data_IF_612888922932
#
_entry.id   IF_612888922932
#
_cell.length_a   1.000
_cell.length_b   1.000
_cell.length_c   1.000
_cell.angle_alpha   90.00
_cell.angle_beta   90.00
_cell.angle_gamma   90.00
#
_symmetry.space_group_name_H-M   'P 1'
#
loop_
_entity.id
_entity.type
_entity.pdbx_description
1 polymer ?
#
# COMPACT_ATOMS: atom_id res chain seq x y z
N UNK A 1 -15.44 -12.35 4.04
CA UNK A 1 -16.07 -12.53 2.05
C UNK A 1 -14.75 -13.30 1.85
N UNK A 2 -14.88 -13.33 0.73
CA UNK A 2 -13.88 -14.34 -0.11
C UNK A 2 -12.64 -13.20 -0.65
N UNK A 3 -11.46 -13.49 -0.66
CA UNK A 3 -10.55 -13.12 -1.84
C UNK A 3 -11.66 -12.75 -3.39
N UNK A 4 -10.92 -12.22 -4.04
CA UNK A 4 -11.86 -12.37 -5.62
C UNK A 4 -9.93 -12.78 -6.24
N UNK A 5 -9.14 -12.93 -5.89
CA UNK A 5 -7.66 -13.09 -6.18
C UNK A 5 -6.92 -13.78 -5.13
N UNK A 6 -5.78 -14.83 -5.66
CA UNK A 6 -4.67 -15.07 -4.84
C UNK A 6 -3.64 -15.43 -5.27
N UNK A 7 -2.83 -14.49 -5.15
CA UNK A 7 -1.64 -14.62 -6.13
C UNK A 7 -0.46 -15.04 -5.16
N UNK A 8 -0.22 -16.24 -5.58
CA UNK A 8 1.08 -17.48 -5.04
C UNK A 8 0.63 -17.57 -4.16
N UNK A 9 -0.56 -17.82 -3.46
CA UNK A 9 -0.93 -18.03 -2.15
C UNK A 9 -0.43 -17.42 -0.94
N UNK A 10 0.13 -16.45 -1.53
CA UNK A 10 0.57 -15.69 -0.63
C UNK A 10 -0.08 -13.85 -0.14
N UNK A 11 -0.28 -13.70 -1.30
CA UNK A 11 -1.45 -12.42 -1.47
C UNK A 11 -2.78 -12.54 -1.68
N UNK A 12 -3.92 -11.79 -0.83
CA UNK A 12 -5.74 -12.39 -1.36
C UNK A 12 -5.52 -10.70 -1.86
N UNK A 13 -6.38 -10.63 -2.31
CA UNK A 13 -6.72 -9.59 -3.07
C UNK A 13 -8.53 -9.38 -3.53
N UNK A 14 -8.63 -7.93 -2.71
CA UNK A 14 -10.61 -7.87 -2.54
C UNK A 14 -10.73 -6.77 -3.28
N UNK A 15 -11.88 -6.62 -3.90
CA UNK A 15 -12.52 -5.42 -4.45
C UNK A 15 -13.71 -4.95 -3.90
N UNK A 16 -13.93 -3.54 -3.38
CA UNK A 16 -14.87 -3.60 -2.69
C UNK A 16 -14.80 -2.25 -1.69
N UNK A 17 -16.33 -1.58 -0.87
CA UNK A 17 -15.36 -0.83 0.39
C UNK A 17 -14.65 -0.85 1.01
N UNK A 18 -13.68 -0.56 1.62
CA UNK A 18 -12.76 -0.81 3.03
C UNK A 18 -13.56 -0.76 4.08
N UNK A 19 -14.41 0.12 4.14
CA UNK A 19 -15.24 -0.25 5.60
C UNK A 19 -15.83 -1.99 5.68
N UNK A 20 -16.66 -2.61 4.59
CA UNK A 20 -17.15 -3.70 4.75
C UNK A 20 -15.79 -4.71 4.92
N UNK A 21 -14.67 -4.54 4.32
CA UNK A 21 -13.41 -5.90 3.65
C UNK A 21 -12.74 -6.02 5.08
N UNK A 22 -12.28 -4.41 5.69
CA UNK A 22 -10.74 -4.45 6.17
C UNK A 22 -11.11 -4.68 7.61
N UNK A 23 -12.63 -4.85 8.18
CA UNK A 23 -12.21 -5.73 9.62
C UNK A 23 -12.58 -6.85 9.91
N UNK A 24 -12.97 -7.39 8.19
CA UNK A 24 -12.60 -9.27 8.28
C UNK A 24 -11.01 -10.03 7.78
N UNK A 25 -10.05 -8.88 7.49
CA UNK A 25 -9.23 -9.32 6.55
C UNK A 25 -7.97 -8.90 7.99
N UNK A 26 -8.16 -8.06 8.86
CA UNK A 26 -7.04 -7.63 9.82
C UNK A 26 -6.91 -8.82 10.39
N UNK A 27 -5.74 -8.87 11.11
CA UNK A 27 -5.05 -10.13 11.93
C UNK A 27 -5.97 -9.62 13.22
N UNK A 28 -5.77 -10.31 14.06
CA UNK A 28 -6.09 -9.61 15.63
C UNK A 28 -4.61 -9.33 16.16
N UNK A 29 -4.88 -8.29 17.61
CA UNK A 29 -3.33 -7.76 17.92
C UNK A 29 -3.30 -6.52 17.25
N UNK A 30 -1.97 -5.98 17.63
CA UNK A 30 -1.42 -4.29 17.12
C UNK A 30 -1.65 -4.01 15.35
N UNK A 31 -2.25 -3.25 15.07
CA UNK A 31 -1.77 -2.20 13.73
C UNK A 31 -1.30 -1.21 13.68
N UNK A 32 -0.40 -0.98 12.76
CA UNK A 32 0.25 0.60 12.78
C UNK A 32 0.03 0.56 11.17
N UNK A 33 -0.44 2.03 11.27
CA UNK A 33 -0.74 2.50 9.95
C UNK A 33 0.25 3.20 9.28
N UNK A 34 0.55 3.25 8.13
CA UNK A 34 1.77 4.30 7.10
C UNK A 34 0.73 4.80 6.28
N UNK A 35 0.34 6.01 6.17
CA UNK A 35 -0.34 6.59 5.20
C UNK A 35 0.23 8.07 4.90
N UNK A 36 -0.48 8.81 4.48
CA UNK A 36 -0.03 10.22 3.97
C UNK A 36 -1.48 11.39 4.44
N UNK A 37 -0.81 12.55 4.52
CA UNK A 37 -1.69 13.91 5.03
C UNK A 37 -2.62 14.31 4.58
N UNK A 38 -2.76 13.65 3.09
CA UNK A 38 -4.10 13.84 2.26
C UNK A 38 -4.72 12.53 2.52
N UNK A 39 -4.60 11.53 2.50
CA UNK A 39 -5.39 10.16 3.04
C UNK A 39 -6.16 10.74 4.79
N UNK A 40 -4.91 10.90 5.29
CA UNK A 40 -5.52 11.30 6.79
C UNK A 40 -6.56 12.19 6.65
N UNK A 41 -6.14 13.35 6.21
CA UNK A 41 -7.35 14.55 5.63
C UNK A 41 -8.66 14.33 5.49
N UNK A 42 -8.41 13.16 4.52
CA UNK A 42 -9.84 12.94 3.61
C UNK A 42 -11.14 11.36 4.33
N UNK A 43 -10.02 10.94 5.07
CA UNK A 43 -10.15 9.47 5.51
C UNK A 43 -9.50 9.59 7.15
N UNK A 44 -9.96 9.98 7.77
CA UNK A 44 -9.73 10.25 9.19
C UNK A 44 -10.37 8.97 9.72
N UNK A 45 -11.49 8.85 10.37
CA UNK A 45 -12.41 8.41 11.04
C UNK A 45 -11.64 6.87 10.44
N UNK A 46 -10.99 6.17 9.33
CA UNK A 46 -10.74 4.85 8.63
C UNK A 46 -9.34 4.73 9.81
N UNK A 47 -8.30 6.19 9.81
CA UNK A 47 -7.17 6.06 10.73
C UNK A 47 -7.18 5.91 12.25
N UNK A 48 -8.29 6.73 12.45
CA UNK A 48 -8.15 7.26 13.70
C UNK A 48 -7.98 6.36 15.14
N UNK A 49 -8.70 4.75 14.64
CA UNK A 49 -8.34 3.90 15.82
C UNK A 49 -6.76 3.42 15.83
N UNK A 50 -5.71 3.69 14.95
CA UNK A 50 -4.84 3.15 15.02
C UNK A 50 -3.25 4.28 14.85
N UNK A 51 -2.35 3.96 15.85
CA UNK A 51 -1.09 4.57 15.40
C UNK A 51 -0.83 4.47 14.25
N UNK A 52 -0.84 6.26 13.69
CA UNK A 52 -0.40 6.29 12.29
C UNK A 52 0.86 6.89 12.24
N UNK A 53 1.55 6.36 11.68
CA UNK A 53 2.71 7.16 10.40
C UNK A 53 2.56 7.68 9.45
N UNK A 54 2.52 9.21 9.60
CA UNK A 54 2.11 9.68 8.26
C UNK A 54 3.82 9.64 7.44
N UNK A 55 3.56 9.69 6.11
CA UNK A 55 4.57 10.18 5.59
C UNK A 55 4.66 11.40 4.35
N UNK A 56 5.86 12.02 3.43
CA UNK A 56 5.43 12.74 1.93
C UNK A 56 4.54 12.28 1.21
N UNK A 57 4.37 13.09 0.33
CA UNK A 57 3.31 12.62 -1.11
C UNK A 57 4.39 12.64 -2.20
N UNK A 58 3.89 11.78 -2.95
CA UNK A 58 4.97 11.72 -4.31
C UNK A 58 5.95 10.77 -4.61
N UNK A 59 6.35 10.48 -5.95
CA UNK A 59 7.69 9.80 -5.87
C UNK A 59 8.85 10.34 -5.12
N UNK A 60 9.17 11.20 -4.99
CA UNK A 60 10.04 12.05 -3.97
C UNK A 60 10.22 11.57 -2.73
N UNK A 61 9.56 11.15 -1.94
CA UNK A 61 9.20 10.61 -0.57
C UNK A 61 9.99 8.79 -1.17
N UNK A 62 10.27 8.66 -2.02
CA UNK A 62 10.50 6.87 -2.48
C UNK A 62 12.05 6.53 -1.59
N UNK A 63 12.35 6.86 -1.21
CA UNK A 63 13.73 6.89 -0.54
C UNK A 63 14.29 6.67 0.36
N UNK A 64 15.27 6.16 0.89
CA UNK A 64 16.15 5.08 2.02
C UNK A 64 15.87 6.46 3.62
N UNK A 65 16.04 7.43 3.12
CA UNK A 65 15.51 8.61 4.43
C UNK A 65 13.91 8.21 5.03
N UNK A 66 13.27 8.18 3.83
CA UNK A 66 11.90 8.20 4.57
C UNK A 66 11.58 6.89 4.95
N UNK A 67 11.83 5.81 4.66
CA UNK A 67 11.89 4.38 5.39
C UNK A 67 12.79 4.44 6.56
N UNK A 68 13.94 5.02 6.64
CA UNK A 68 14.58 5.98 7.81
C UNK A 68 13.69 6.28 9.30
N UNK A 69 13.19 6.81 8.33
CA UNK A 69 12.04 7.52 9.46
C UNK A 69 10.86 7.24 9.82
N UNK A 70 10.36 6.02 9.32
CA UNK A 70 9.11 5.13 9.35
C UNK A 70 9.39 4.11 10.89
N UNK A 71 11.14 3.64 10.19
CA UNK A 71 11.49 2.79 11.76
C UNK A 71 11.63 3.77 12.51
N UNK A 72 12.28 4.89 12.81
CA UNK A 72 12.35 5.50 13.98
C UNK A 72 10.76 5.89 14.69
N UNK A 73 9.93 6.50 14.02
CA UNK A 73 8.59 5.94 14.43
C UNK A 73 7.65 4.48 14.59
N UNK A 74 8.36 3.30 14.35
CA UNK A 74 8.25 2.14 14.67
C UNK A 74 8.84 2.14 15.86
N UNK A 75 10.02 2.34 16.21
CA UNK A 75 10.37 2.57 17.62
C UNK A 75 9.79 3.13 18.82
N UNK A 76 9.60 4.22 18.21
CA UNK A 76 8.90 5.64 19.25
C UNK A 76 7.77 4.94 19.64
N UNK A 77 6.98 4.05 19.20
CA UNK A 77 5.73 3.48 19.10
C UNK A 77 5.93 2.37 20.15
N UNK A 78 6.79 1.79 19.69
CA UNK A 78 6.95 0.54 20.28
C UNK A 78 6.55 -0.84 19.58
N UNK A 79 6.49 -0.71 18.12
CA UNK A 79 6.48 -1.53 17.13
C UNK A 79 7.50 -2.68 17.34
N UNK A 80 7.13 -4.27 17.59
CA UNK A 80 7.13 -5.47 17.75
C UNK A 80 7.06 -6.30 16.76
N UNK A 81 7.36 -7.64 16.78
CA UNK A 81 7.24 -8.59 15.71
C UNK A 81 5.97 -9.13 15.28
N UNK A 82 5.37 -8.90 16.36
CA UNK A 82 3.85 -9.37 16.55
C UNK A 82 2.75 -8.21 16.08
N UNK A 83 3.39 -7.03 15.37
CA UNK A 83 2.93 -5.88 15.08
C UNK A 83 2.15 -5.78 13.39
N UNK A 84 1.42 -5.95 13.09
CA UNK A 84 0.53 -5.86 11.56
C UNK A 84 1.15 -4.49 10.70
N UNK A 85 1.51 -4.15 10.13
CA UNK A 85 1.93 -2.98 9.69
C UNK A 85 0.64 -2.40 8.08
N UNK A 86 -0.28 -1.71 8.36
CA UNK A 86 -1.58 -1.45 7.16
C UNK A 86 -0.47 -0.30 6.15
N UNK A 87 -0.36 -0.20 5.03
CA UNK A 87 -0.28 1.04 3.90
C UNK A 87 -1.48 1.55 3.73
N UNK A 88 -1.92 2.72 4.09
CA UNK A 88 -3.07 2.74 3.24
C UNK A 88 -2.96 4.45 2.05
N UNK A 89 -2.92 4.20 1.12
CA UNK A 89 -2.59 5.54 0.16
C UNK A 89 -2.57 5.08 -1.24
N UNK A 90 -1.65 5.95 -2.21
CA UNK A 90 -1.12 5.64 -3.31
C UNK A 90 0.27 5.02 -3.80
N UNK A 91 1.13 5.76 -2.78
CA UNK A 91 2.52 4.99 -3.17
C UNK A 91 3.22 4.22 -1.53
N UNK A 92 2.16 3.17 -1.37
CA UNK A 92 2.52 2.44 -0.51
C UNK A 92 3.51 1.53 -0.37
N UNK A 93 4.33 1.45 -1.58
CA UNK A 93 5.78 0.29 -1.64
C UNK A 93 6.60 0.82 -0.57
N UNK A 94 6.69 2.05 -0.14
CA UNK A 94 7.50 2.69 0.87
C UNK A 94 7.27 1.97 1.94
N UNK A 95 5.89 1.55 2.57
CA UNK A 95 5.42 1.39 3.55
C UNK A 95 5.75 0.02 3.53
N UNK A 96 5.71 -0.68 2.28
CA UNK A 96 5.59 -2.30 2.71
C UNK A 96 7.10 -2.83 2.63
N UNK A 97 8.04 -1.91 1.88
CA UNK A 97 9.58 -1.60 2.06
C UNK A 97 10.06 -1.68 3.50
N UNK A 98 9.29 -0.94 4.13
CA UNK A 98 9.82 -0.37 5.46
C UNK A 98 9.39 -1.90 6.59
N UNK A 99 8.02 -2.14 6.02
CA UNK A 99 7.82 -3.31 7.09
C UNK A 99 8.71 -4.66 6.74
N UNK A 100 8.66 -5.19 5.46
CA UNK A 100 9.42 -5.80 4.80
C UNK A 100 10.88 -6.07 5.22
N UNK A 101 11.63 -4.94 5.92
CA UNK A 101 12.95 -4.92 6.15
C UNK A 101 12.81 -4.73 8.01
N UNK A 102 11.70 -3.76 8.10
CA UNK A 102 11.97 -3.92 10.23
C UNK A 102 11.68 -4.71 10.33
N UNK A 103 12.89 -5.28 11.81
CA UNK A 103 12.95 -6.38 12.85
C UNK A 103 13.19 -7.92 11.47
N UNK A 104 13.80 -7.74 10.22
CA UNK A 104 13.95 -9.29 9.80
C UNK A 104 12.68 -9.04 8.68
N UNK A 105 11.54 -8.33 8.91
CA UNK A 105 10.33 -8.46 8.44
C UNK A 105 8.56 -8.39 9.18
N UNK A 106 8.10 -7.71 9.34
CA UNK A 106 6.84 -7.76 9.64
C UNK A 106 5.85 -8.67 8.27
N UNK A 107 4.82 -8.43 8.81
CA UNK A 107 2.94 -9.12 8.03
C UNK A 107 2.76 -7.42 7.90
N UNK A 108 1.85 -7.74 6.67
CA UNK A 108 1.41 -5.99 5.96
C UNK A 108 0.66 -6.29 5.38
N UNK A 109 -0.28 -5.39 5.10
CA UNK A 109 -1.10 -5.46 3.86
C UNK A 109 -1.29 -4.19 3.20
N UNK A 110 -2.20 -3.76 2.41
CA UNK A 110 -2.30 -2.41 1.38
C UNK A 110 -3.85 -2.24 1.38
N UNK A 111 -4.46 -1.03 1.57
CA UNK A 111 -5.43 -0.32 1.37
C UNK A 111 -5.21 0.79 0.16
N UNK A 112 -5.36 0.21 -1.12
CA UNK A 112 -4.78 1.23 -2.02
C UNK A 112 -5.59 2.50 -2.95
N UNK A 113 -5.48 2.97 -2.23
CA UNK A 113 -6.85 4.57 -2.94
C UNK A 113 -6.42 5.53 -4.10
N UNK A 114 -5.30 4.86 -4.55
CA UNK A 114 -5.26 5.24 -6.62
C UNK A 114 -5.35 4.39 -7.49
N UNK A 115 -5.73 4.57 -8.41
CA UNK A 115 -6.10 3.72 -9.88
C UNK A 115 -4.91 3.24 -9.98
N UNK A 116 -3.82 3.87 -10.37
CA UNK A 116 -2.49 3.17 -10.27
C UNK A 116 -1.60 1.85 -8.78
N UNK A 117 -2.16 2.20 -7.73
CA UNK A 117 -2.02 1.13 -6.71
C UNK A 117 -3.08 -0.05 -7.09
N UNK A 118 -4.08 0.40 -7.82
CA UNK A 118 -5.25 -0.76 -6.92
C UNK A 118 -4.65 -1.89 -8.75
N UNK A 119 -4.29 -1.26 -9.76
CA UNK A 119 -3.67 -2.33 -10.79
C UNK A 119 -2.88 -2.66 -10.88
N UNK A 120 -1.72 -1.93 -10.43
CA UNK A 120 -0.24 -2.79 -10.48
C UNK A 120 0.45 -2.47 -8.91
N UNK A 121 0.47 -0.99 -8.39
CA UNK A 121 1.94 -0.84 -7.66
C UNK A 121 1.74 -1.95 -6.58
N UNK A 122 0.20 -2.00 -5.99
CA UNK A 122 0.22 -2.45 -4.99
C UNK A 122 -0.22 -4.23 -5.17
N UNK A 123 0.14 -4.69 -6.18
CA UNK A 123 0.15 -5.94 -6.41
C UNK A 123 1.45 -6.46 -7.06
N UNK A 124 2.27 -7.85 -6.07
CA UNK A 124 3.22 -8.50 -6.91
C UNK A 124 4.24 -8.52 -6.16
N UNK A 125 4.08 -7.79 -5.00
CA UNK A 125 5.31 -7.43 -3.98
C UNK A 125 6.71 -6.92 -3.96
N UNK A 126 6.38 -6.19 -5.14
CA UNK A 126 7.71 -5.19 -5.75
C UNK A 126 8.05 -4.18 -4.38
N UNK A 127 8.31 -4.25 -3.16
CA UNK A 127 8.29 -2.87 -2.13
C UNK A 127 9.89 -2.70 -2.88
N UNK A 128 10.59 -1.10 -2.83
CA UNK A 128 11.64 -0.66 -3.01
C UNK A 128 11.15 0.98 -3.35
N UNK A 129 12.61 1.53 -3.56
CA UNK A 129 12.55 2.76 -3.17
C UNK A 129 13.90 3.28 -4.15
N UNK A 130 13.96 5.12 -4.02
CA UNK A 130 15.17 5.10 -5.29
C UNK A 130 16.27 5.79 -3.92
N UNK A 131 17.94 5.23 -5.34
CA UNK A 131 18.60 5.79 -4.66
C UNK A 131 19.57 6.24 -6.04
N UNK A 132 20.32 7.31 -4.96
CA UNK A 132 20.84 8.44 -5.98
C UNK A 132 20.22 9.15 -7.22
N UNK A 133 18.93 8.96 -7.50
CA UNK A 133 18.44 9.68 -8.29
C UNK A 133 17.92 8.41 -9.90
N UNK A 134 18.16 7.12 -9.18
CA UNK A 134 17.72 5.89 -9.78
C UNK A 134 16.15 5.31 -9.10
N UNK A 135 15.63 4.51 -10.11
CA UNK A 135 14.33 4.75 -9.86
C UNK A 135 14.45 2.71 -8.88
N UNK A 136 13.74 2.72 -7.87
CA UNK A 136 13.80 1.23 -7.55
C UNK A 136 14.78 0.43 -6.98
N UNK A 137 15.97 0.90 -7.28
CA UNK A 137 17.17 0.51 -6.95
C UNK A 137 17.65 -0.39 -5.52
N UNK A 138 16.56 0.24 -4.80
CA UNK A 138 16.76 -0.79 -3.22
C UNK A 138 15.36 -1.36 -2.87
N UNK A 139 15.24 -2.55 -2.32
CA UNK A 139 13.88 -3.21 -2.22
C UNK A 139 13.96 -4.69 -2.06
N UNK A 140 12.95 -5.00 -1.64
CA UNK A 140 12.26 -6.61 -1.58
C UNK A 140 11.26 -6.84 -2.54
N UNK A 141 11.44 -8.56 -2.90
CA UNK A 141 10.14 -8.89 -3.06
C UNK A 141 9.38 -9.99 -1.80
N UNK A 142 8.76 -8.84 -1.21
CA UNK A 142 7.45 -9.06 0.06
C UNK A 142 6.30 -9.04 -0.54
N UNK A 143 5.49 -10.71 -0.54
CA UNK A 143 3.64 -10.49 -1.01
C UNK A 143 3.15 -9.47 0.74
N UNK A 144 2.18 -8.67 0.17
CA UNK A 144 1.05 -8.06 1.94
C UNK A 144 0.31 -9.76 1.80
N UNK A 145 -0.25 -9.96 3.15
CA UNK A 145 -1.27 -10.17 3.32
C UNK A 145 -2.44 -10.23 2.69
N UNK A 146 -2.83 -8.99 2.33
CA UNK A 146 -4.02 -8.94 1.32
C UNK A 146 -3.44 -7.34 0.79
N UNK A 147 -4.72 -7.40 0.01
CA UNK A 147 -5.05 -5.88 -0.62
C UNK A 147 -6.34 -5.50 -1.04
N UNK A 148 -6.63 -4.26 -0.74
CA UNK A 148 -7.78 -3.96 -1.04
C UNK A 148 -7.97 -2.81 -1.42
N UNK A 149 -8.16 -3.50 -3.03
CA UNK A 149 -8.81 -2.47 -3.73
C UNK A 149 -10.07 -1.46 -3.29
N UNK A 150 -10.36 -0.63 -3.20
CA UNK A 150 -11.67 0.03 -2.72
C UNK A 150 -11.64 1.34 -4.18
N UNK A 151 -12.93 1.08 -5.07
CA UNK A 151 -12.89 1.66 -6.24
C UNK A 151 -13.98 3.19 -5.91
N UNK A 152 -14.46 3.05 -4.56
CA UNK A 152 -15.28 4.22 -3.73
C UNK A 152 -14.09 5.40 -3.68
N UNK A 153 -12.56 5.44 -3.11
CA UNK A 153 -11.32 5.95 -3.09
C UNK A 153 -11.33 6.84 -4.27
N UNK A 154 -11.60 6.51 -5.60
CA UNK A 154 -10.84 6.71 -6.47
C UNK A 154 -11.71 8.29 -7.14
N UNK A 155 -13.19 8.36 -6.10
CA UNK A 155 -13.80 9.99 -6.22
C UNK A 155 -13.06 10.76 -5.49
N UNK A 156 -12.35 11.10 -4.81
CA UNK A 156 -11.42 11.88 -4.39
C UNK A 156 -10.24 11.83 -5.37
N UNK A 157 -9.84 10.99 -6.42
CA UNK A 157 -8.09 11.29 -6.86
C UNK A 157 -8.54 12.63 -7.90
N UNK A 158 -7.74 13.06 -8.33
CA UNK A 158 -7.07 14.00 -8.79
C UNK A 158 -7.41 13.35 -10.50
N UNK A 159 -7.97 13.99 -11.25
CA UNK A 159 -7.84 13.19 -12.88
C UNK A 159 -6.96 13.14 -13.15
N UNK A 160 -5.60 13.99 -13.13
CA UNK A 160 -4.10 13.59 -13.19
C UNK A 160 -3.85 12.11 -12.67
N UNK A 161 -4.18 12.43 -11.06
CA UNK A 161 -3.53 10.68 -11.01
C UNK A 161 -4.78 9.59 -11.25
N UNK A 162 -5.59 9.73 -11.94
CA UNK A 162 -6.48 9.12 -12.26
C UNK A 162 -6.32 8.40 -13.75
N UNK A 163 -5.61 9.30 -14.80
CA UNK A 163 -5.44 9.17 -15.93
C UNK A 163 -3.57 8.07 -16.15
N UNK A 164 -3.30 8.63 -14.79
CA UNK A 164 -1.67 8.17 -14.89
C UNK A 164 -2.17 6.54 -14.44
N UNK A 165 -2.98 5.82 -13.40
CA UNK A 165 -3.36 4.62 -13.72
C UNK A 165 -4.42 3.99 -14.66
N UNK A 166 -4.58 4.75 -15.74
CA UNK A 166 -5.43 4.66 -16.79
C UNK A 166 -4.62 3.71 -18.07
N UNK A 167 -3.21 4.89 -17.72
CA UNK A 167 -1.95 4.15 -18.82
C UNK A 167 -1.18 2.63 -18.25
N UNK A 168 -1.21 2.01 -17.46
CA UNK A 168 -1.05 0.60 -16.81
C UNK A 168 -2.25 0.01 -17.17
N UNK A 169 -3.76 0.26 -16.95
CA UNK A 169 -4.82 -0.57 -17.30
C UNK A 169 -4.70 -0.30 -18.92
N UNK A 170 -4.32 0.50 -19.63
CA UNK A 170 -4.16 0.18 -20.74
C UNK A 170 -3.07 -0.65 -21.61
N UNK A 171 -2.31 -0.88 -20.88
CA UNK A 171 -0.64 -1.90 -20.85
C UNK A 171 -1.21 -2.78 -21.05
N UNK A 172 -2.00 -3.33 -19.41
CA UNK A 172 -2.40 -4.50 -19.40
C UNK A 172 -3.43 -5.44 -20.38
N UNK A 173 -4.24 -4.16 -20.43
CA UNK A 173 -5.23 -4.58 -21.94
C UNK A 173 -4.12 -4.81 -23.58
N UNK A 174 -3.59 -4.10 -23.56
CA UNK A 174 -2.90 -4.16 -24.85
C UNK A 174 -1.70 -6.08 -24.60
N UNK A 175 -1.34 -5.89 -23.67
CA UNK A 175 -0.44 -6.85 -23.00
C UNK A 175 -1.31 -8.66 -23.39
N UNK A 176 -2.39 -8.32 -22.49
CA UNK A 176 -2.77 -9.54 -22.28
C UNK A 176 -4.78 -9.78 -22.45
N UNK A 177 -5.48 -9.02 -23.01
CA UNK A 177 -6.92 -8.56 -22.44
C UNK A 177 -7.16 -7.65 -23.70
N UNK A 178 -7.78 -8.46 -25.13
CA UNK A 178 -7.77 -7.66 -26.13
C UNK A 178 -9.36 -7.40 -25.87
N UNK A 179 -10.41 -7.55 -25.31
CA UNK A 179 -11.82 -7.20 -24.53
C UNK A 179 -12.01 -6.22 -24.55
N UNK A 180 -10.46 -5.94 -22.49
CA UNK A 180 -10.69 -5.07 -22.41
C UNK A 180 -9.95 -3.89 -23.13
N UNK A 181 -8.88 -3.66 -23.73
CA UNK A 181 -8.78 -2.59 -24.65
C UNK A 181 -9.52 -1.83 -25.62
#
# INVERSE_FOLDING_TARGET
MEPIFNVRQQSEIYIGPTSDILPGVLPGGRVVVVSDATIDRLYHPMLAPYDTVLIGLGESIKTLQTVESIYRRFIELGVDRSTFVLGIGGGIVTAGFAAATYMRGLDFGFVSTTLLGQVDASVGGKNGVNVDGYKNMAGTFSQPRFVICDPGMLRTLSDREFRAGLAEVVKAAIIADADLF
#
